data_IF_301143511482
#
_entry.id   IF_301143511482
#
_cell.length_a   1.000
_cell.length_b   1.000
_cell.length_c   1.000
_cell.angle_alpha   90.00
_cell.angle_beta   90.00
_cell.angle_gamma   90.00
#
_symmetry.space_group_name_H-M   'P 1'
#
loop_
_entity.id
_entity.type
_entity.pdbx_description
1 polymer ?
#
# COMPACT_ATOMS: atom_id res chain seq x y z
N UNK A 1 19.25 19.90 -37.25
CA UNK A 1 19.69 18.80 -36.76
C UNK A 1 19.27 17.86 -36.18
N UNK A 2 18.21 16.57 -36.66
CA UNK A 2 17.66 15.65 -36.00
C UNK A 2 18.54 15.28 -35.26
N UNK A 3 18.51 15.52 -33.60
CA UNK A 3 19.17 14.48 -32.80
C UNK A 3 18.68 12.76 -33.21
N UNK A 4 20.02 11.37 -33.34
CA UNK A 4 19.39 10.80 -33.07
C UNK A 4 18.69 10.40 -31.95
N UNK A 5 17.93 9.64 -32.09
CA UNK A 5 16.59 9.04 -31.16
C UNK A 5 17.63 7.46 -30.46
N UNK A 6 18.23 7.89 -29.28
CA UNK A 6 18.97 6.72 -28.50
C UNK A 6 17.88 5.71 -28.43
N UNK A 7 17.80 4.81 -28.99
CA UNK A 7 16.79 3.66 -28.68
C UNK A 7 17.31 2.91 -27.60
N UNK A 8 16.71 2.57 -26.37
CA UNK A 8 17.10 1.95 -24.82
C UNK A 8 16.69 0.62 -25.01
N UNK A 9 17.86 -0.54 -24.82
CA UNK A 9 17.60 -1.77 -25.27
C UNK A 9 16.71 -2.65 -24.25
N UNK A 10 16.02 -3.59 -24.97
CA UNK A 10 15.11 -4.17 -24.30
C UNK A 10 15.28 -5.13 -22.29
N UNK A 11 16.27 -5.14 -22.16
CA UNK A 11 16.99 -5.76 -21.04
C UNK A 11 16.76 -4.57 -20.31
N UNK A 12 17.58 -3.05 -20.23
CA UNK A 12 16.86 -2.03 -20.12
C UNK A 12 15.91 -1.67 -19.24
N UNK A 13 14.93 -1.74 -20.42
CA UNK A 13 13.53 -1.60 -19.93
C UNK A 13 12.99 -2.43 -19.02
N UNK A 14 13.38 -4.05 -18.81
CA UNK A 14 13.09 -5.00 -17.96
C UNK A 14 13.58 -4.47 -16.65
N UNK A 15 14.67 -3.26 -16.54
CA UNK A 15 14.69 -2.85 -14.90
C UNK A 15 13.91 -1.75 -14.20
N UNK A 16 12.57 -1.73 -15.02
CA UNK A 16 11.45 -0.59 -14.48
C UNK A 16 10.43 -1.47 -14.62
N UNK A 17 10.06 -1.54 -12.87
CA UNK A 17 8.52 -2.34 -12.38
C UNK A 17 7.46 -2.66 -13.00
N UNK A 18 7.51 -1.90 -13.96
CA UNK A 18 6.05 -1.75 -14.89
C UNK A 18 6.24 -2.40 -16.22
N UNK A 19 7.73 -2.01 -16.52
CA UNK A 19 7.97 -2.61 -17.72
C UNK A 19 8.66 -4.15 -18.04
N UNK A 20 8.73 -4.33 -16.82
CA UNK A 20 9.53 -5.79 -16.86
C UNK A 20 8.25 -6.75 -16.75
N UNK A 21 6.85 -6.47 -16.56
CA UNK A 21 5.63 -7.34 -16.78
C UNK A 21 5.59 -7.42 -18.13
N UNK A 22 5.93 -6.79 -19.11
CA UNK A 22 5.71 -6.51 -20.71
C UNK A 22 6.35 -7.95 -21.09
N UNK A 23 5.48 -8.66 -22.27
CA UNK A 23 5.97 -9.70 -22.73
C UNK A 23 7.24 -9.57 -23.98
N UNK A 24 8.13 -10.09 -24.57
CA UNK A 24 9.09 -9.45 -26.09
C UNK A 24 8.40 -8.49 -26.54
N UNK A 25 7.33 -8.94 -27.26
CA UNK A 25 6.53 -8.33 -28.45
C UNK A 25 6.15 -7.34 -27.99
N UNK A 26 5.86 -7.26 -26.46
CA UNK A 26 5.29 -5.48 -26.24
C UNK A 26 6.81 -4.55 -25.82
N UNK A 27 7.29 -5.47 -25.41
CA UNK A 27 8.74 -4.60 -24.75
C UNK A 27 9.40 -3.99 -26.44
N UNK A 28 9.37 -4.58 -27.85
CA UNK A 28 9.60 -4.15 -29.21
C UNK A 28 8.67 -3.17 -29.44
N UNK A 29 7.22 -3.05 -29.80
CA UNK A 29 6.55 -2.45 -29.79
C UNK A 29 6.74 -0.84 -29.01
N UNK A 30 6.89 -1.26 -27.87
CA UNK A 30 7.28 0.19 -26.87
C UNK A 30 8.95 0.50 -26.98
N UNK A 31 9.85 -0.44 -27.78
CA UNK A 31 10.76 0.42 -28.30
C UNK A 31 10.44 0.76 -29.11
N UNK A 32 9.68 1.06 -30.19
CA UNK A 32 9.56 1.89 -30.97
C UNK A 32 8.66 3.21 -30.81
N UNK A 33 8.17 3.38 -29.56
CA UNK A 33 7.44 4.35 -29.24
C UNK A 33 7.53 5.28 -27.77
N UNK A 34 8.74 4.87 -27.41
CA UNK A 34 8.87 5.78 -26.27
C UNK A 34 10.59 6.65 -26.75
N UNK A 35 10.70 8.06 -25.88
CA UNK A 35 11.60 8.69 -26.45
C UNK A 35 12.47 8.70 -25.21
N UNK A 36 14.01 9.23 -25.31
CA UNK A 36 15.15 8.89 -24.20
C UNK A 36 15.54 10.22 -24.60
N UNK A 37 15.05 11.51 -23.40
CA UNK A 37 15.91 12.70 -23.19
C UNK A 37 16.80 12.82 -22.28
N UNK A 38 17.33 13.54 -22.69
CA UNK A 38 18.31 14.21 -21.94
C UNK A 38 18.09 15.74 -21.26
N UNK A 39 18.27 15.86 -19.86
CA UNK A 39 18.36 16.95 -19.40
C UNK A 39 19.36 17.23 -18.67
N UNK A 40 19.57 18.37 -18.88
CA UNK A 40 21.00 19.60 -18.39
C UNK A 40 20.76 19.73 -16.66
N UNK A 41 21.55 19.64 -15.94
CA UNK A 41 21.12 19.84 -14.35
C UNK A 41 20.94 21.07 -14.06
N UNK A 42 19.53 21.45 -13.27
CA UNK A 42 18.47 22.07 -12.57
C UNK A 42 17.71 22.57 -13.65
N UNK A 43 17.55 21.46 -14.20
CA UNK A 43 16.01 21.36 -15.55
C UNK A 43 15.17 20.72 -14.79
N UNK A 44 13.94 22.11 -14.74
CA UNK A 44 12.69 21.66 -14.44
C UNK A 44 11.64 20.83 -15.75
N UNK A 45 11.37 19.17 -15.23
CA UNK A 45 11.42 18.47 -16.00
C UNK A 45 9.82 18.58 -16.41
N UNK A 46 8.71 19.14 -15.04
CA UNK A 46 7.11 19.10 -14.75
C UNK A 46 7.13 20.04 -13.58
N UNK A 47 6.14 20.88 -13.74
CA UNK A 47 5.68 21.45 -12.46
C UNK A 47 3.98 20.82 -11.47
N UNK A 48 4.59 20.75 -10.21
CA UNK A 48 3.32 20.48 -9.64
C UNK A 48 2.03 21.25 -10.07
N UNK A 49 1.10 20.08 -9.94
CA UNK A 49 -0.18 20.68 -10.51
C UNK A 49 -0.42 20.51 -11.92
N UNK A 50 0.55 20.38 -12.74
CA UNK A 50 0.52 19.78 -14.37
C UNK A 50 0.03 18.39 -14.87
N UNK A 51 -0.64 18.48 -15.87
CA UNK A 51 -1.45 17.10 -16.24
C UNK A 51 -0.98 17.07 -18.12
N UNK A 52 0.12 16.36 -17.52
CA UNK A 52 0.76 15.73 -18.77
C UNK A 52 0.58 13.74 -19.15
N UNK A 53 0.21 13.56 -20.92
CA UNK A 53 -0.12 11.77 -20.65
C UNK A 53 1.59 11.36 -21.05
N UNK A 54 2.22 11.76 -19.87
CA UNK A 54 3.84 10.68 -20.20
C UNK A 54 3.74 10.26 -18.82
N UNK A 55 4.54 9.02 -18.74
CA UNK A 55 5.32 8.64 -17.81
C UNK A 55 6.78 8.29 -17.99
N UNK A 56 7.42 8.98 -17.03
CA UNK A 56 8.84 9.35 -17.05
C UNK A 56 9.71 8.22 -15.84
N UNK A 57 11.08 7.54 -16.31
CA UNK A 57 11.62 6.81 -15.71
C UNK A 57 12.71 6.92 -15.82
N UNK A 58 13.74 6.95 -14.58
CA UNK A 58 14.97 7.95 -14.45
C UNK A 58 16.09 6.46 -14.97
N UNK A 59 16.99 6.51 -16.35
CA UNK A 59 17.76 6.03 -17.10
C UNK A 59 19.02 5.88 -16.26
N UNK A 60 19.31 7.56 -15.97
CA UNK A 60 20.65 8.18 -15.65
C UNK A 60 20.60 9.38 -14.85
N UNK A 61 21.20 9.38 -13.91
CA UNK A 61 21.41 10.68 -12.77
C UNK A 61 20.46 10.94 -11.56
N UNK A 62 19.99 12.07 -11.82
CA UNK A 62 19.39 12.49 -10.01
C UNK A 62 18.37 13.44 -10.36
N UNK A 63 17.48 13.37 -9.89
CA UNK A 63 16.15 14.08 -9.84
C UNK A 63 15.47 14.62 -8.39
N UNK A 64 15.24 15.27 -7.85
CA UNK A 64 14.66 16.20 -6.97
C UNK A 64 13.12 16.18 -6.78
N UNK A 65 12.35 15.53 -6.33
CA UNK A 65 10.83 16.22 -6.33
C UNK A 65 10.62 16.91 -5.36
N UNK A 66 9.99 17.85 -5.64
CA UNK A 66 9.38 19.14 -4.39
C UNK A 66 7.81 19.13 -4.29
N UNK A 67 7.30 18.53 -3.31
CA UNK A 67 6.10 18.69 -3.20
C UNK A 67 5.65 20.29 -2.82
N UNK A 68 4.11 20.41 -2.65
CA UNK A 68 3.70 21.46 -2.28
C UNK A 68 4.41 22.52 -1.36
N UNK A 69 4.44 21.78 -0.22
CA UNK A 69 4.65 21.88 1.35
C UNK A 69 5.87 22.22 1.38
N UNK A 70 6.77 21.92 0.36
CA UNK A 70 8.44 22.60 0.54
C UNK A 70 9.40 21.35 0.70
N UNK A 71 8.52 20.22 1.16
CA UNK A 71 9.20 19.11 1.60
C UNK A 71 9.53 18.32 0.02
N UNK A 72 11.16 18.08 0.00
CA UNK A 72 11.57 17.75 -1.16
C UNK A 72 12.59 15.83 -0.92
N UNK A 73 12.64 15.39 -1.58
CA UNK A 73 13.70 13.99 -1.57
C UNK A 73 14.15 13.72 -3.06
N UNK A 74 15.33 13.01 -3.34
CA UNK A 74 16.23 12.85 -4.24
C UNK A 74 15.80 11.29 -4.86
N UNK A 75 15.89 10.84 -5.68
CA UNK A 75 15.71 9.63 -6.67
C UNK A 75 17.22 9.70 -7.26
N UNK A 76 18.06 8.44 -7.40
CA UNK A 76 19.12 8.35 -7.97
C UNK A 76 18.73 7.54 -8.70
N UNK A 77 19.43 7.00 -9.89
CA UNK A 77 19.33 6.13 -11.09
C UNK A 77 20.06 5.01 -10.23
N UNK A 78 19.71 3.56 -10.79
CA UNK A 78 19.40 2.12 -10.05
C UNK A 78 19.67 1.84 -8.95
N UNK A 79 18.45 2.56 -8.00
CA UNK A 79 18.22 2.58 -6.71
C UNK A 79 16.96 2.00 -7.01
N UNK A 80 16.04 1.02 -6.29
CA UNK A 80 14.84 0.76 -6.03
C UNK A 80 14.01 1.78 -6.28
N UNK A 81 14.08 2.90 -5.75
CA UNK A 81 13.12 4.28 -5.91
C UNK A 81 12.95 4.72 -7.17
N UNK A 82 14.38 4.08 -8.12
CA UNK A 82 13.90 4.86 -9.52
C UNK A 82 13.53 3.59 -10.59
N UNK A 83 13.27 2.37 -10.23
CA UNK A 83 12.28 1.12 -10.48
C UNK A 83 11.06 1.89 -10.89
N UNK A 84 10.62 2.59 -10.12
CA UNK A 84 8.84 3.03 -10.52
C UNK A 84 9.27 4.03 -11.57
N UNK A 85 8.17 4.56 -12.08
CA UNK A 85 7.58 5.76 -12.64
C UNK A 85 7.91 6.63 -12.00
N UNK A 86 8.45 7.99 -12.27
CA UNK A 86 8.32 9.50 -11.52
C UNK A 86 7.35 10.34 -11.49
N UNK A 87 6.65 10.46 -10.24
CA UNK A 87 5.59 11.31 -9.95
C UNK A 87 4.21 10.68 -10.96
N UNK A 88 4.36 9.47 -11.02
CA UNK A 88 3.13 8.90 -11.95
C UNK A 88 2.06 9.43 -11.90
N UNK A 89 1.24 9.95 -10.19
CA UNK A 89 0.09 10.52 -10.21
C UNK A 89 -0.48 11.91 -11.35
N UNK A 90 -1.58 11.82 -11.89
CA UNK A 90 -1.94 12.97 -12.40
C UNK A 90 -3.55 13.71 -11.82
N UNK A 91 -3.31 15.14 -11.26
CA UNK A 91 -2.41 15.84 -11.63
C UNK A 91 -1.16 15.98 -11.19
N UNK A 92 0.21 16.17 -11.44
CA UNK A 92 1.19 16.12 -10.35
C UNK A 92 1.70 16.38 -9.26
N UNK A 93 1.77 15.94 -8.49
CA UNK A 93 1.50 15.74 -7.11
C UNK A 93 3.28 16.97 -6.65
N UNK A 94 4.33 16.70 -7.14
CA UNK A 94 5.66 17.20 -7.63
C UNK A 94 6.30 18.14 -8.29
N UNK A 95 7.09 19.14 -7.92
CA UNK A 95 7.91 19.30 -9.12
C UNK A 95 8.89 18.42 -8.61
N UNK A 96 9.46 18.33 -10.73
CA UNK A 96 10.52 17.44 -10.72
C UNK A 96 11.47 18.22 -11.18
N UNK A 97 12.93 18.44 -10.51
CA UNK A 97 14.17 18.61 -10.97
C UNK A 97 15.21 18.12 -11.10
N UNK A 98 15.74 18.16 -12.40
CA UNK A 98 17.08 17.38 -12.18
C UNK A 98 18.04 17.84 -11.45
N UNK A 99 19.29 17.39 -10.38
CA UNK A 99 20.25 17.63 -9.92
C UNK A 99 21.36 17.04 -10.47
N UNK A 100 21.02 16.57 -11.73
CA UNK A 100 22.71 16.55 -12.21
C UNK A 100 22.06 16.26 -14.10
N UNK A 101 23.39 16.19 -14.49
CA UNK A 101 22.92 15.82 -16.03
C UNK A 101 22.17 14.35 -15.84
N UNK A 102 20.56 14.30 -16.43
CA UNK A 102 19.96 13.03 -16.24
C UNK A 102 19.57 12.64 -17.90
N UNK A 103 19.35 11.66 -17.57
CA UNK A 103 18.26 10.63 -18.98
C UNK A 103 17.17 10.35 -18.17
N UNK A 104 16.38 10.20 -19.16
CA UNK A 104 14.76 10.26 -18.77
C UNK A 104 14.34 8.96 -20.12
N UNK A 105 13.37 7.92 -20.02
CA UNK A 105 12.79 7.36 -20.61
C UNK A 105 11.77 7.79 -21.03
N UNK A 106 10.55 8.54 -21.65
CA UNK A 106 9.18 8.78 -21.86
C UNK A 106 8.70 8.24 -22.26
N UNK A 107 7.27 7.70 -21.99
CA UNK A 107 6.73 6.73 -22.23
C UNK A 107 4.71 7.45 -22.77
N UNK A 108 3.75 7.37 -23.50
CA UNK A 108 2.79 7.97 -23.50
C UNK A 108 1.94 7.35 -22.76
N UNK A 109 1.33 7.17 -21.19
CA UNK A 109 0.63 6.57 -20.50
C UNK A 109 -0.78 5.85 -21.09
N UNK A 110 -1.10 6.25 -22.24
CA UNK A 110 -2.15 5.93 -22.86
C UNK A 110 -1.82 4.42 -23.70
N UNK A 111 0.14 4.50 -23.92
CA UNK A 111 -0.07 3.65 -24.79
C UNK A 111 0.86 2.64 -23.97
N UNK A 112 1.27 2.51 -22.76
CA UNK A 112 1.70 2.22 -21.61
C UNK A 112 0.82 1.12 -20.50
N UNK A 113 -0.74 2.33 -20.62
CA UNK A 113 -1.47 1.10 -20.47
C UNK A 113 -2.23 0.34 -20.89
N UNK A 114 -2.32 0.47 -22.38
CA UNK A 114 -2.96 -0.59 -23.33
C UNK A 114 -1.51 -1.61 -23.73
N UNK A 115 -0.48 -1.58 -23.54
CA UNK A 115 0.27 -2.71 -23.66
C UNK A 115 0.14 -3.60 -22.23
N UNK A 116 -0.08 -2.74 -20.93
CA UNK A 116 -0.05 -3.50 -19.93
C UNK A 116 -1.04 -3.87 -19.37
N UNK A 117 -2.36 -3.67 -20.22
CA UNK A 117 -3.68 -4.67 -20.22
C UNK A 117 -3.80 -5.55 -21.65
N UNK A 118 -3.02 -5.82 -22.01
CA UNK A 118 -2.50 -6.66 -22.92
C UNK A 118 -1.25 -7.42 -22.51
N UNK A 119 -0.46 -7.26 -21.53
CA UNK A 119 0.45 -8.22 -21.11
C UNK A 119 -0.24 -9.48 -20.80
N UNK A 120 0.05 -10.57 -21.22
CA UNK A 120 0.02 -11.59 -19.99
C UNK A 120 0.74 -11.43 -19.03
N UNK A 121 -0.52 -11.34 -18.02
CA UNK A 121 -0.12 -11.23 -16.82
C UNK A 121 0.70 -12.39 -16.32
N UNK A 122 1.93 -11.63 -15.80
CA UNK A 122 2.72 -12.82 -14.97
C UNK A 122 3.00 -12.11 -13.57
N UNK A 123 1.84 -11.42 -13.48
CA UNK A 123 0.81 -11.45 -11.91
C UNK A 123 -0.29 -12.33 -12.13
N UNK A 124 -0.80 -13.45 -12.16
CA UNK A 124 -1.14 -14.31 -12.25
C UNK A 124 -1.85 -14.69 -10.38
N UNK A 125 -2.35 -13.57 -10.35
CA UNK A 125 -3.29 -13.07 -9.09
C UNK A 125 -4.28 -12.35 -8.60
N UNK A 126 -4.95 -11.94 -9.47
CA UNK A 126 -5.80 -11.51 -9.96
C UNK A 126 -6.57 -12.42 -10.44
N UNK A 127 -7.39 -13.84 -9.78
CA UNK A 127 -7.85 -14.93 -10.24
C UNK A 127 -8.49 -14.85 -11.19
N UNK A 128 -8.03 -14.48 -12.79
CA UNK A 128 -8.86 -14.32 -14.12
C UNK A 128 -9.80 -15.47 -13.73
N UNK A 129 -9.89 -16.67 -13.42
CA UNK A 129 -11.13 -17.86 -13.14
C UNK A 129 -12.33 -17.23 -12.17
N UNK A 130 -11.88 -16.05 -11.10
CA UNK A 130 -12.74 -15.68 -10.00
C UNK A 130 -13.35 -14.73 -11.41
N UNK A 131 -12.62 -13.40 -12.10
CA UNK A 131 -13.66 -12.92 -12.70
C UNK A 131 -14.20 -13.48 -13.62
N UNK A 132 -14.10 -14.94 -14.60
CA UNK A 132 -14.56 -15.29 -15.34
C UNK A 132 -16.19 -15.90 -15.25
N UNK A 133 -15.59 -16.18 -13.69
CA UNK A 133 -17.37 -16.56 -12.67
C UNK A 133 -18.37 -15.58 -12.48
N UNK A 134 -17.70 -14.70 -12.63
CA UNK A 134 -18.44 -13.35 -12.45
C UNK A 134 -20.23 -13.00 -12.73
N UNK A 135 -21.18 -13.08 -12.70
CA UNK A 135 -22.49 -12.53 -13.42
C UNK A 135 -22.19 -11.08 -13.61
N UNK A 136 -23.18 -11.25 -14.74
CA UNK A 136 -23.08 -9.75 -15.52
C UNK A 136 -23.14 -8.31 -14.48
N UNK A 137 -23.90 -8.90 -13.19
CA UNK A 137 -24.07 -7.68 -12.17
C UNK A 137 -23.11 -7.37 -11.56
N UNK A 138 -22.27 -8.54 -11.25
CA UNK A 138 -20.98 -8.14 -10.20
C UNK A 138 -19.78 -7.64 -11.47
N UNK A 139 -19.69 -8.05 -12.63
CA UNK A 139 -18.51 -7.56 -13.15
C UNK A 139 -18.97 -6.03 -13.75
N UNK A 140 -20.37 -5.45 -13.53
CA UNK A 140 -21.22 -4.12 -13.57
C UNK A 140 -20.08 -3.39 -12.23
N UNK A 141 -20.43 -4.23 -11.41
CA UNK A 141 -19.75 -3.20 -10.15
C UNK A 141 -18.50 -3.60 -9.94
N UNK A 142 -17.84 -4.03 -10.36
CA UNK A 142 -16.00 -4.25 -10.36
C UNK A 142 -15.82 -3.26 -11.46
N UNK A 143 -15.97 -3.12 -12.76
CA UNK A 143 -15.77 -2.48 -13.56
C UNK A 143 -16.22 -0.96 -13.53
N UNK A 144 -17.02 -0.49 -12.75
CA UNK A 144 -17.39 0.78 -11.84
C UNK A 144 -16.78 1.43 -11.38
N UNK A 145 -15.97 0.19 -10.30
CA UNK A 145 -15.61 0.70 -8.98
C UNK A 145 -13.87 1.21 -9.89
N UNK A 146 -13.17 0.45 -10.56
CA UNK A 146 -12.67 0.63 -10.87
C UNK A 146 -12.38 1.85 -11.86
N UNK A 147 -13.22 2.10 -12.77
CA UNK A 147 -13.44 3.04 -13.45
C UNK A 147 -13.49 4.47 -12.71
N UNK A 148 -14.21 4.33 -11.46
CA UNK A 148 -14.54 5.51 -10.53
C UNK A 148 -13.06 6.20 -9.94
N UNK A 149 -12.33 4.71 -9.46
CA UNK A 149 -10.95 4.76 -8.78
C UNK A 149 -9.87 5.57 -9.79
N UNK A 150 -10.15 4.85 -10.95
CA UNK A 150 -9.28 5.80 -11.90
C UNK A 150 -9.61 6.73 -12.65
N UNK A 151 -10.69 7.65 -12.49
CA UNK A 151 -11.53 8.75 -12.73
C UNK A 151 -11.28 10.19 -11.76
N UNK A 152 -10.63 9.30 -10.26
CA UNK A 152 -10.78 10.06 -9.35
C UNK A 152 -12.28 10.57 -8.71
N UNK A 153 -13.47 9.73 -9.25
CA UNK A 153 -14.58 10.02 -8.72
C UNK A 153 -15.20 9.50 -7.38
N UNK A 154 -14.04 8.57 -7.11
CA UNK A 154 -14.08 7.55 -5.51
C UNK A 154 -12.33 7.95 -4.99
N UNK A 155 -12.43 8.20 -3.97
CA UNK A 155 -11.40 9.00 -3.41
C UNK A 155 -10.79 7.66 -2.01
N UNK A 156 -9.48 6.94 -1.89
CA UNK A 156 -9.60 6.33 -1.48
C UNK A 156 -9.14 6.55 0.08
N UNK A 157 -9.30 6.11 1.28
CA UNK A 157 -9.20 6.20 2.63
C UNK A 157 -7.61 6.66 2.84
N UNK A 158 -7.56 7.94 3.51
CA UNK A 158 -6.31 7.91 4.46
C UNK A 158 -6.11 8.00 5.68
N UNK A 159 -4.74 7.61 6.03
CA UNK A 159 -4.16 7.47 7.16
C UNK A 159 -4.73 8.82 8.07
N UNK A 160 -5.50 8.70 9.23
CA UNK A 160 -5.54 9.64 10.18
C UNK A 160 -3.90 10.38 10.33
N UNK A 161 -4.05 11.96 10.05
CA UNK A 161 -2.72 12.53 10.34
C UNK A 161 -1.75 12.09 11.60
N UNK A 162 -2.01 11.84 12.42
CA UNK A 162 -1.17 11.37 13.22
C UNK A 162 -0.49 10.44 13.11
N UNK A 163 -1.43 8.94 12.72
CA UNK A 163 -0.33 7.87 12.28
C UNK A 163 1.06 8.56 10.92
N UNK A 164 0.66 9.93 10.00
CA UNK A 164 1.00 9.69 9.20
C UNK A 164 2.36 10.82 9.88
N UNK A 165 1.90 11.30 10.51
CA UNK A 165 3.33 11.93 11.54
C UNK A 165 4.32 11.07 12.13
N UNK A 166 3.28 9.82 13.05
CA UNK A 166 4.39 9.31 13.99
C UNK A 166 5.34 8.56 12.39
N UNK A 167 4.94 8.06 11.40
CA UNK A 167 5.81 7.48 10.66
C UNK A 167 6.49 8.24 10.07
N UNK A 168 6.10 9.59 9.76
CA UNK A 168 7.71 10.65 8.91
C UNK A 168 8.16 10.95 10.15
N UNK A 169 7.74 11.80 11.18
CA UNK A 169 8.79 12.27 12.20
C UNK A 169 9.05 11.75 13.32
N UNK A 170 9.53 9.99 13.52
CA UNK A 170 9.59 9.65 14.85
C UNK A 170 11.15 8.28 14.27
N UNK A 171 11.74 9.10 14.39
CA UNK A 171 13.12 7.61 14.32
C UNK A 171 13.11 7.08 15.71
N UNK A 172 12.37 5.93 15.48
CA UNK A 172 12.16 4.94 16.66
C UNK A 172 13.07 4.36 17.41
N UNK A 173 14.21 4.34 16.66
CA UNK A 173 15.93 3.73 17.14
C UNK A 173 16.15 4.99 17.86
N UNK A 174 16.32 5.93 17.66
CA UNK A 174 16.59 7.17 18.41
C UNK A 174 15.70 8.02 19.20
N UNK A 175 14.42 8.20 19.34
CA UNK A 175 13.51 8.65 19.62
C UNK A 175 13.77 8.63 21.80
N UNK A 176 13.21 9.53 22.01
CA UNK A 176 12.95 9.46 23.20
C UNK A 176 10.93 9.45 23.83
N UNK A 177 11.02 8.73 25.00
CA UNK A 177 9.25 8.72 25.06
C UNK A 177 8.84 9.92 25.25
N UNK A 178 9.63 10.78 25.37
CA UNK A 178 8.91 12.67 25.03
C UNK A 178 8.71 13.09 23.88
N UNK A 179 9.46 12.80 22.86
CA UNK A 179 8.87 12.97 21.56
C UNK A 179 7.96 11.99 21.18
N UNK A 180 7.99 10.77 21.50
CA UNK A 180 6.73 9.95 21.31
C UNK A 180 5.34 10.73 21.54
N UNK A 181 5.34 11.00 23.22
CA UNK A 181 4.27 11.81 24.17
C UNK A 181 4.01 12.94 23.21
N UNK A 182 4.76 13.75 23.01
CA UNK A 182 4.45 14.95 22.24
C UNK A 182 3.81 15.44 20.93
N UNK A 183 4.12 13.99 20.18
CA UNK A 183 3.58 13.50 18.81
C UNK A 183 2.04 13.29 19.28
N UNK A 184 1.98 12.12 19.62
CA UNK A 184 0.22 11.67 20.23
C UNK A 184 -0.21 12.61 20.93
N UNK A 185 0.27 13.80 21.42
CA UNK A 185 -0.40 14.39 22.46
C UNK A 185 -1.13 15.21 21.96
N UNK A 186 -0.52 15.98 20.36
CA UNK A 186 -1.24 16.53 19.14
C UNK A 186 -2.55 16.16 18.79
N UNK A 187 -2.77 15.01 19.07
CA UNK A 187 -4.51 14.39 18.70
C UNK A 187 -5.02 14.18 19.72
N UNK A 188 -5.98 14.54 20.59
CA UNK A 188 -6.44 14.54 21.84
C UNK A 188 -7.19 13.37 21.82
N UNK A 189 -8.09 12.61 20.79
CA UNK A 189 -8.76 11.59 20.39
C UNK A 189 -7.20 10.28 21.09
N UNK A 190 -6.67 10.50 20.23
CA UNK A 190 -5.26 9.30 20.44
C UNK A 190 -4.60 8.89 21.70
N UNK A 191 -4.67 10.44 22.12
CA UNK A 191 -3.89 10.56 23.71
C UNK A 191 -4.92 10.08 24.40
N UNK A 192 -6.23 9.88 24.22
CA UNK A 192 -7.20 9.77 25.36
C UNK A 192 -7.31 8.06 25.23
N UNK A 193 -7.03 7.84 23.90
CA UNK A 193 -7.03 6.27 23.60
C UNK A 193 -5.77 5.44 24.48
N UNK A 194 -4.70 5.94 23.87
CA UNK A 194 -3.11 5.84 24.65
C UNK A 194 -3.70 5.77 26.44
N UNK A 195 -3.64 6.97 27.13
CA UNK A 195 -4.37 7.08 28.65
C UNK A 195 -5.06 5.78 28.80
N UNK A 196 -5.97 5.43 28.34
CA UNK A 196 -6.94 4.60 28.96
C UNK A 196 -6.23 2.71 28.62
N UNK A 197 -5.64 2.92 27.76
CA UNK A 197 -4.82 1.42 27.32
C UNK A 197 -3.84 1.61 28.57
N UNK A 198 -3.17 2.29 28.51
CA UNK A 198 -2.37 2.06 29.90
C UNK A 198 -2.85 2.03 31.63
N UNK A 199 -4.31 2.33 31.76
CA UNK A 199 -5.05 2.37 32.83
C UNK A 199 -5.60 1.11 32.45
N UNK A 200 -6.01 0.01 31.36
CA UNK A 200 -6.99 -0.80 31.34
C UNK A 200 -5.70 -2.14 32.83
N UNK A 201 -6.94 -2.89 32.78
CA UNK A 201 -6.66 -4.02 34.15
C UNK A 201 -5.81 -4.37 34.03
N UNK A 202 -5.70 -4.85 32.55
CA UNK A 202 -4.26 -5.15 32.35
C UNK A 202 -2.71 -5.20 32.31
N UNK A 203 -2.26 -4.03 32.34
CA UNK A 203 -1.60 -3.17 32.42
C UNK A 203 -1.69 -1.77 33.65
N UNK A 204 -2.42 -1.42 33.86
CA UNK A 204 -2.61 -0.80 35.31
C UNK A 204 -1.10 -0.89 36.40
N UNK A 205 -1.19 -0.20 37.05
CA UNK A 205 0.00 -0.26 38.25
C UNK A 205 -1.14 0.67 39.27
N UNK A 206 0.05 0.48 40.37
CA UNK A 206 -1.01 1.45 41.37
C UNK A 206 -1.66 3.00 41.15
N UNK A 207 -0.91 3.72 40.39
CA UNK A 207 -1.15 5.08 40.66
C UNK A 207 -2.10 4.93 38.97
N UNK A 208 -3.35 5.49 38.68
CA UNK A 208 -3.76 6.04 37.77
C UNK A 208 -2.81 6.83 36.99
N UNK A 209 -2.77 6.70 35.19
CA UNK A 209 -2.25 7.73 34.75
C UNK A 209 -3.13 8.73 33.95
N UNK A 210 -2.52 9.80 33.97
CA UNK A 210 -3.27 11.17 33.48
C UNK A 210 -2.82 11.57 32.33
N UNK A 211 -1.63 11.91 32.07
CA UNK A 211 -0.70 12.32 30.79
C UNK A 211 -0.33 11.26 29.51
N UNK A 212 -0.14 11.54 28.52
CA UNK A 212 0.68 10.72 27.72
C UNK A 212 1.63 10.59 27.72
N UNK A 213 2.55 10.98 28.81
CA UNK A 213 4.16 10.93 28.99
C UNK A 213 4.21 10.01 29.58
N UNK A 214 3.04 10.04 31.30
CA UNK A 214 2.63 8.81 32.11
C UNK A 214 2.80 7.81 31.25
N UNK A 215 1.75 7.76 30.43
CA UNK A 215 1.18 6.60 29.43
C UNK A 215 2.47 5.73 28.58
N UNK A 216 2.95 6.49 28.05
CA UNK A 216 4.32 6.07 27.45
C UNK A 216 5.58 5.47 28.06
N UNK A 217 5.60 6.28 29.08
CA UNK A 217 6.28 5.45 30.33
C UNK A 217 6.30 4.29 30.52
N UNK A 218 4.91 3.82 31.33
CA UNK A 218 4.67 2.70 31.40
C UNK A 218 4.14 1.95 30.60
N UNK A 219 3.72 1.94 29.27
CA UNK A 219 3.51 1.26 28.25
C UNK A 219 4.78 0.56 27.16
N UNK A 220 5.63 1.50 27.17
CA UNK A 220 6.86 1.63 26.71
C UNK A 220 7.03 2.11 25.37
N UNK A 221 8.18 2.00 24.42
CA UNK A 221 8.07 3.08 23.38
C UNK A 221 7.82 1.61 22.40
N UNK A 222 8.02 0.49 21.78
CA UNK A 222 7.32 -0.60 21.56
C UNK A 222 5.68 -1.01 21.34
N UNK A 223 5.40 -0.85 22.55
CA UNK A 223 3.62 -0.72 22.96
C UNK A 223 3.37 0.39 22.65
N UNK A 224 3.54 1.58 22.81
CA UNK A 224 3.12 2.77 22.56
C UNK A 224 3.13 3.00 20.93
N UNK A 225 3.88 2.73 19.72
CA UNK A 225 3.86 2.24 18.79
C UNK A 225 2.81 1.44 18.13
N UNK A 226 2.50 0.32 18.57
CA UNK A 226 2.03 -0.84 18.07
C UNK A 226 0.65 -0.24 18.67
N UNK A 227 0.31 0.25 19.80
CA UNK A 227 -1.07 0.55 20.09
C UNK A 227 -1.61 2.13 18.95
N UNK A 228 -0.44 2.83 18.71
CA UNK A 228 -0.92 4.02 18.03
C UNK A 228 -1.78 3.25 16.60
N UNK A 229 -0.51 2.68 15.71
CA UNK A 229 -1.20 2.04 14.86
C UNK A 229 -2.47 1.08 14.95
N UNK A 230 -2.52 0.33 15.61
CA UNK A 230 -4.16 -0.29 15.84
C UNK A 230 -5.02 0.67 16.21
N UNK A 231 -4.72 1.68 17.16
CA UNK A 231 -5.46 2.99 16.89
C UNK A 231 -5.92 3.39 16.14
N UNK A 232 -5.04 3.99 15.10
CA UNK A 232 -5.19 4.63 13.75
C UNK A 232 -6.09 3.78 12.62
N UNK A 233 -5.72 2.57 12.01
CA UNK A 233 -6.08 1.89 11.41
C UNK A 233 -7.08 1.52 11.95
N UNK A 234 -7.80 0.98 12.90
CA UNK A 234 -8.99 1.07 13.89
C UNK A 234 -10.02 2.00 13.01
N UNK A 235 -9.23 3.32 13.10
CA UNK A 235 -10.73 4.61 12.44
C UNK A 235 -11.14 4.40 10.78
N UNK A 236 -10.47 3.18 9.95
CA UNK A 236 -10.52 2.90 8.94
C UNK A 236 -11.79 1.95 8.61
N UNK A 237 -12.47 1.41 9.61
CA UNK A 237 -12.70 0.53 9.47
C UNK A 237 -14.39 0.62 10.58
N UNK A 238 -14.90 1.70 9.55
CA UNK A 238 -16.25 2.42 10.47
C UNK A 238 -17.22 2.86 9.35
N UNK A 239 -18.35 2.81 9.23
CA UNK A 239 -19.23 3.17 8.48
C UNK A 239 -20.68 3.33 9.17
N UNK A 240 -21.66 4.60 8.14
CA UNK A 240 -22.81 4.82 8.91
C UNK A 240 -24.11 3.72 8.48
N UNK A 241 -23.82 3.30 7.44
CA UNK A 241 -24.84 2.05 7.09
C UNK A 241 -24.57 0.79 8.21
N UNK A 242 -25.71 0.63 8.30
CA UNK A 242 -25.63 -0.57 9.61
C UNK A 242 -24.99 -1.78 8.80
N UNK A 243 -25.29 -2.27 7.94
CA UNK A 243 -24.73 -3.67 7.20
C UNK A 243 -23.60 -3.83 6.74
N UNK A 244 -22.67 -2.24 6.16
CA UNK A 244 -21.38 -2.35 5.91
C UNK A 244 -20.58 -1.87 7.23
N UNK A 245 -21.44 -1.31 8.06
CA UNK A 245 -20.65 -1.46 9.46
C UNK A 245 -20.06 -3.07 10.53
N UNK A 246 -21.73 -3.36 10.05
CA UNK A 246 -21.08 -5.34 10.49
C UNK A 246 -19.99 -5.84 9.73
N UNK A 247 -19.96 -5.38 8.70
CA UNK A 247 -18.95 -6.29 7.74
C UNK A 247 -17.64 -5.25 8.16
N UNK A 248 -17.66 -4.06 8.34
CA UNK A 248 -16.52 -3.48 8.79
C UNK A 248 -15.85 -4.22 9.93
N UNK A 249 -16.69 -4.40 10.91
CA UNK A 249 -16.29 -4.77 12.15
C UNK A 249 -16.38 -6.57 12.52
N UNK A 250 -16.57 -6.99 11.37
CA UNK A 250 -15.89 -8.08 11.13
C UNK A 250 -14.80 -8.48 10.60
N UNK A 251 -14.39 -7.60 9.46
CA UNK A 251 -12.99 -7.30 8.94
C UNK A 251 -12.40 -7.37 10.05
N UNK A 252 -12.23 -6.36 10.99
CA UNK A 252 -11.43 -5.75 11.69
C UNK A 252 -11.53 -7.41 12.55
N UNK A 253 -12.45 -7.83 13.48
CA UNK A 253 -11.88 -8.92 14.21
C UNK A 253 -11.46 -10.16 13.59
N UNK A 254 -10.93 -9.96 12.36
CA UNK A 254 -10.42 -11.22 11.72
C UNK A 254 -8.99 -10.41 11.41
N UNK A 255 -9.04 -9.32 11.27
CA UNK A 255 -7.20 -8.55 10.92
C UNK A 255 -6.75 -8.64 12.29
N UNK A 256 -7.52 -8.71 13.18
CA UNK A 256 -6.96 -8.51 14.79
C UNK A 256 -6.28 -9.73 15.05
N UNK A 257 -7.07 -11.00 14.56
CA UNK A 257 -7.06 -12.29 15.38
C UNK A 257 -5.35 -12.64 14.11
N UNK A 258 -5.28 -12.15 12.87
CA UNK A 258 -4.27 -12.80 11.86
C UNK A 258 -3.11 -12.04 12.10
N UNK A 259 -3.17 -10.59 13.01
CA UNK A 259 -2.33 -10.03 13.34
C UNK A 259 -1.38 -10.36 14.52
N UNK A 260 -2.38 -10.75 15.24
CA UNK A 260 -1.46 -11.74 17.01
C UNK A 260 -1.18 -13.06 17.21
N UNK A 261 -1.62 -13.62 15.64
CA UNK A 261 -1.06 -15.12 15.41
C UNK A 261 0.24 -14.75 14.72
N UNK A 262 0.56 -13.93 13.34
CA UNK A 262 1.75 -12.75 12.56
C UNK A 262 2.70 -12.75 13.84
N UNK A 263 2.27 -12.16 14.83
CA UNK A 263 2.93 -11.75 15.60
C UNK A 263 3.92 -12.74 16.82
N UNK A 264 3.17 -13.83 16.99
CA UNK A 264 3.92 -15.02 18.00
C UNK A 264 4.81 -15.78 17.00
N UNK A 265 4.39 -16.37 15.61
CA UNK A 265 5.02 -16.79 14.59
C UNK A 265 6.27 -15.96 14.45
N UNK A 266 6.07 -14.72 14.56
CA UNK A 266 7.45 -14.02 14.08
C UNK A 266 9.00 -14.28 15.22
N UNK A 267 8.06 -14.22 16.31
CA UNK A 267 8.80 -14.74 18.01
C UNK A 267 9.73 -16.04 17.62
N UNK A 268 9.12 -16.84 16.96
CA UNK A 268 9.90 -18.07 16.53
C UNK A 268 10.48 -18.23 15.53
N UNK A 269 10.70 -16.80 14.46
CA UNK A 269 11.20 -16.73 13.22
C UNK A 269 12.12 -15.82 13.21
N UNK A 270 13.61 -16.46 12.56
CA UNK A 270 15.55 -15.71 12.74
C UNK A 270 14.85 -14.50 11.55
N UNK A 271 14.99 -13.77 12.05
CA UNK A 271 15.47 -12.25 10.82
C UNK A 271 13.92 -11.68 11.00
N UNK A 272 12.50 -11.83 11.03
CA UNK A 272 11.27 -11.18 11.39
C UNK A 272 11.42 -10.27 12.22
N UNK A 273 10.86 -9.17 12.48
CA UNK A 273 10.24 -7.95 13.54
C UNK A 273 8.72 -8.64 13.93
N UNK A 274 8.26 -9.01 15.18
CA UNK A 274 7.28 -9.55 15.63
C UNK A 274 6.27 -8.39 15.04
N UNK A 275 6.79 -6.84 15.42
CA UNK A 275 5.91 -5.56 15.26
C UNK A 275 5.58 -5.57 13.65
N UNK A 276 6.41 -5.79 12.72
CA UNK A 276 6.25 -5.62 11.51
C UNK A 276 5.20 -6.57 10.96
N UNK A 277 5.47 -7.88 11.32
CA UNK A 277 4.57 -9.37 11.24
C UNK A 277 3.44 -9.11 11.56
N UNK A 278 2.84 -8.33 12.68
CA UNK A 278 2.11 -8.17 13.50
C UNK A 278 1.05 -7.17 12.53
N UNK A 279 1.87 -5.80 11.95
CA UNK A 279 1.46 -4.75 11.21
C UNK A 279 1.17 -5.39 10.07
N UNK A 280 1.78 -6.36 9.40
CA UNK A 280 1.53 -7.10 8.07
C UNK A 280 0.49 -7.61 8.30
N UNK A 281 -0.11 -8.29 9.66
CA UNK A 281 -1.44 -9.11 10.09
C UNK A 281 -2.73 -8.20 9.78
N UNK A 282 -2.09 -7.21 10.72
CA UNK A 282 -3.53 -6.16 10.92
C UNK A 282 -4.42 -5.76 9.38
N UNK A 283 -3.54 -5.17 8.34
CA UNK A 283 -3.50 -4.42 7.01
C UNK A 283 -3.73 -5.56 6.38
N UNK A 284 -3.16 -6.79 5.69
CA UNK A 284 -3.62 -7.59 4.80
C UNK A 284 -4.44 -7.78 3.95
N UNK A 285 -6.05 -7.28 4.53
CA UNK A 285 -7.46 -7.49 4.21
C UNK A 285 -8.16 -5.76 3.98
N UNK A 286 -6.94 -4.89 4.22
CA UNK A 286 -7.02 -3.47 4.32
C UNK A 286 -7.42 -2.90 2.64
N UNK A 287 -7.48 -3.37 1.64
CA UNK A 287 -7.82 -3.34 0.36
C UNK A 287 -9.65 -3.50 0.19
N UNK A 288 -9.75 -4.50 1.38
CA UNK A 288 -11.25 -4.97 1.13
C UNK A 288 -12.29 -3.20 1.76
N UNK A 289 -11.37 -2.44 2.34
CA UNK A 289 -12.26 -1.26 3.16
C UNK A 289 -12.97 -0.07 2.07
N UNK A 290 -11.71 0.18 1.38
CA UNK A 290 -12.50 1.13 -0.13
C UNK A 290 -13.36 0.35 -0.96
N UNK A 291 -13.72 -0.61 -1.11
CA UNK A 291 -14.57 -1.94 -1.76
C UNK A 291 -15.86 -1.76 -0.76
N UNK A 292 -16.14 -1.71 0.49
CA UNK A 292 -16.56 -1.42 1.16
C UNK A 292 -17.76 -0.13 1.68
N UNK A 293 -16.69 1.28 1.16
CA UNK A 293 -16.75 2.08 1.81
C UNK A 293 -17.52 2.85 0.02
N UNK A 294 -17.32 2.12 -1.47
CA UNK A 294 -17.61 2.05 -2.54
C UNK A 294 -19.29 2.23 -2.28
N UNK A 295 -19.46 0.55 -1.54
CA UNK A 295 -20.52 0.32 -1.44
C UNK A 295 -21.74 0.86 -0.52
N UNK A 296 -21.11 1.61 0.50
CA UNK A 296 -21.83 2.53 1.40
C UNK A 296 -22.33 3.85 0.24
N UNK A 297 -21.04 4.31 -0.15
CA UNK A 297 -21.84 5.71 -1.02
C UNK A 297 -23.00 5.08 -2.28
N UNK A 298 -22.84 4.15 -2.27
CA UNK A 298 -24.03 3.57 -3.72
C UNK A 298 -24.89 2.63 -3.50
N UNK A 299 -25.81 2.71 -2.42
CA UNK A 299 -26.59 2.15 -1.87
C UNK A 299 -27.14 0.78 -2.34
N UNK A 300 -27.26 1.01 -3.83
CA UNK A 300 -28.15 0.19 -4.86
C UNK A 300 -27.12 -1.57 -5.13
N UNK A 301 -25.72 -1.18 -4.47
CA UNK A 301 -24.78 -1.95 -4.45
C UNK A 301 -25.05 -2.66 -3.46
N UNK A 302 -25.34 -2.11 -2.17
CA UNK A 302 -24.99 -2.99 -0.77
C UNK A 302 -26.60 -4.11 -1.06
N UNK A 303 -27.37 -4.72 -1.39
CA UNK A 303 -27.89 -5.32 -1.48
C UNK A 303 -27.49 -6.68 -2.52
N UNK A 304 -26.41 -6.63 -2.70
CA UNK A 304 -26.33 -7.56 -3.66
C UNK A 304 -25.72 -8.18 -2.55
N UNK A 305 -25.85 -9.76 -2.76
CA UNK A 305 -25.31 -10.79 -2.04
C UNK A 305 -23.44 -11.38 -2.42
N UNK A 306 -23.35 -10.46 -3.63
CA UNK A 306 -21.86 -11.06 -4.24
C UNK A 306 -20.73 -9.79 -3.76
N UNK A 307 -20.82 -9.01 -2.65
CA UNK A 307 -20.35 -7.69 -2.89
C UNK A 307 -19.06 -8.15 -1.76
N UNK A 308 -18.81 -9.39 -1.16
CA UNK A 308 -17.82 -10.21 -0.46
C UNK A 308 -16.53 -10.77 -1.82
N UNK A 309 -17.52 -11.19 -2.47
CA UNK A 309 -16.72 -11.70 -4.20
C UNK A 309 -15.66 -10.82 -4.61
N UNK A 310 -16.80 -9.78 -4.89
CA UNK A 310 -16.26 -8.35 -5.41
C UNK A 310 -14.92 -7.99 -4.44
N UNK A 311 -15.24 -7.54 -3.29
CA UNK A 311 -13.95 -7.20 -2.21
C UNK A 311 -12.85 -8.01 -2.52
N UNK A 312 -13.22 -9.60 -1.89
CA UNK A 312 -11.95 -10.23 -2.37
C UNK A 312 -11.53 -9.91 -3.41
N UNK A 313 -11.98 -9.98 -4.79
CA UNK A 313 -10.86 -10.08 -6.09
C UNK A 313 -10.56 -8.63 -6.23
N UNK A 314 -11.03 -7.63 -5.57
CA UNK A 314 -10.40 -6.22 -5.64
C UNK A 314 -9.29 -5.89 -4.52
N UNK A 315 -9.43 -6.54 -3.00
CA UNK A 315 -8.57 -6.34 -1.89
C UNK A 315 -6.86 -6.11 -2.22
N UNK A 316 -6.49 -7.08 -2.95
CA UNK A 316 -5.16 -6.78 -3.58
C UNK A 316 -4.50 -5.89 -4.02
N UNK A 317 -5.01 -5.20 -5.37
CA UNK A 317 -4.85 -4.14 -6.04
C UNK A 317 -5.39 -2.55 -5.16
N UNK A 318 -6.34 -2.93 -4.60
CA UNK A 318 -6.91 -1.81 -4.06
C UNK A 318 -6.13 -1.51 -2.31
N UNK A 319 -5.39 -2.37 -2.37
CA UNK A 319 -4.68 -2.35 -0.68
C UNK A 319 -3.07 -1.70 -0.96
N UNK A 320 -2.41 -2.70 -2.35
CA UNK A 320 -1.26 -2.30 -2.97
C UNK A 320 -1.44 -0.29 -2.87
N UNK A 321 -2.18 -0.25 -3.37
CA UNK A 321 -2.77 1.28 -4.15
C UNK A 321 -2.67 2.41 -2.54
N UNK A 322 -3.45 1.93 -1.82
CA UNK A 322 -3.36 2.91 -0.22
C UNK A 322 -2.12 2.38 0.14
N UNK A 323 -1.44 1.27 0.43
CA UNK A 323 -0.21 1.40 0.69
C UNK A 323 0.78 1.85 0.18
N UNK A 324 1.04 2.34 -1.10
CA UNK A 324 1.92 2.79 -2.08
C UNK A 324 1.66 4.41 -1.65
N UNK A 325 0.45 5.27 -1.61
CA UNK A 325 0.03 6.08 -0.92
C UNK A 325 0.53 6.89 -0.17
N UNK A 326 0.74 5.70 0.96
CA UNK A 326 0.81 5.81 2.51
C UNK A 326 2.28 6.04 2.57
N UNK A 327 2.95 5.37 1.49
CA UNK A 327 4.76 5.22 1.60
C UNK A 327 5.38 4.44 2.64
N UNK A 328 4.30 3.28 2.56
CA UNK A 328 4.84 1.76 3.26
C UNK A 328 6.02 1.06 2.60
N UNK A 329 6.62 0.15 3.41
CA UNK A 329 7.51 -0.94 2.77
C UNK A 329 7.11 -1.68 1.74
N UNK A 330 8.07 -2.30 0.72
CA UNK A 330 7.25 -2.98 -0.53
C UNK A 330 7.65 -4.82 0.39
N UNK A 331 7.52 -4.62 1.36
CA UNK A 331 7.63 -6.39 2.26
C UNK A 331 5.94 -6.57 2.98
N UNK A 332 6.12 -5.48 3.71
CA UNK A 332 4.36 -4.88 3.87
C UNK A 332 3.46 -4.73 3.21
N UNK A 333 4.12 -4.57 1.62
CA UNK A 333 2.79 -4.05 0.47
C UNK A 333 2.76 -5.86 -0.05
N UNK A 334 4.13 -6.09 -0.30
CA UNK A 334 3.91 -7.74 -1.00
C UNK A 334 2.94 -8.67 0.18
N UNK A 335 2.69 -8.74 1.51
CA UNK A 335 1.75 -9.16 2.43
C UNK A 335 0.81 -8.96 2.36
N UNK A 336 -0.01 -7.82 1.85
CA UNK A 336 -1.41 -7.23 1.20
C UNK A 336 -1.79 -7.96 -0.24
N UNK A 337 -0.79 -7.95 -1.10
CA UNK A 337 -0.79 -8.26 -2.57
C UNK A 337 -1.09 -10.01 -2.30
N UNK A 338 -0.17 -10.40 -1.42
CA UNK A 338 0.23 -12.20 -1.53
C UNK A 338 -0.27 -12.71 -0.67
N UNK A 339 -1.50 -12.22 0.32
CA UNK A 339 -1.28 -12.72 1.70
C UNK A 339 -2.11 -13.64 1.28
N UNK A 340 -3.16 -14.41 0.58
CA UNK A 340 -4.08 -14.91 0.21
C UNK A 340 -3.25 -16.05 -0.80
N UNK A 341 -2.21 -16.10 -1.54
CA UNK A 341 -1.67 -16.73 -2.45
C UNK A 341 -0.72 -17.79 -1.74
N UNK A 342 -1.71 -19.33 -1.81
CA UNK A 342 -1.24 -20.52 -1.24
C UNK A 342 -0.27 -20.87 -1.64
N UNK A 343 0.43 -20.21 -2.77
CA UNK A 343 1.60 -21.19 -3.70
C UNK A 343 2.59 -19.92 -3.81
N UNK A 344 2.54 -18.95 -2.44
CA UNK A 344 3.50 -17.76 -2.50
C UNK A 344 4.65 -18.00 -2.55
N UNK A 345 5.93 -17.88 -3.28
CA UNK A 345 7.12 -17.91 -3.28
C UNK A 345 7.77 -16.68 -3.12
N UNK A 346 8.96 -16.27 -2.23
CA UNK A 346 9.46 -15.43 -1.93
C UNK A 346 10.42 -15.26 -2.49
N UNK A 347 11.28 -16.34 -3.09
CA UNK A 347 12.35 -16.72 -4.02
C UNK A 347 13.52 -16.97 -3.07
N UNK A 348 13.36 -16.82 -1.90
CA UNK A 348 14.25 -16.58 -0.95
C UNK A 348 14.00 -18.28 0.22
N UNK A 349 15.18 -18.79 0.47
CA UNK A 349 15.43 -20.05 1.58
C UNK A 349 14.53 -19.67 2.93
N UNK A 350 14.83 -18.42 3.14
CA UNK A 350 13.62 -17.91 4.48
C UNK A 350 12.65 -17.19 4.60
N UNK A 351 11.46 -17.65 5.21
CA UNK A 351 10.21 -16.67 5.31
C UNK A 351 10.20 -15.36 5.32
N UNK A 352 9.61 -14.75 4.96
CA UNK A 352 8.80 -12.97 4.81
C UNK A 352 7.77 -12.98 5.75
N UNK A 353 7.15 -12.00 5.14
CA UNK A 353 6.34 -11.23 6.13
C UNK A 353 4.92 -11.70 5.74
N UNK A 354 4.38 -12.12 4.45
CA UNK A 354 3.74 -13.04 3.73
C UNK A 354 3.33 -14.16 3.61
N UNK A 355 4.42 -14.82 4.09
CA UNK A 355 4.65 -16.46 4.58
C UNK A 355 3.68 -16.34 5.83
N UNK A 356 4.25 -15.76 6.98
CA UNK A 356 3.93 -15.18 8.18
C UNK A 356 2.37 -15.07 8.43
N UNK A 357 1.58 -13.88 7.53
CA UNK A 357 0.66 -13.44 7.04
C UNK A 357 -0.17 -15.01 6.29
N UNK A 358 -0.13 -15.81 5.57
CA UNK A 358 -0.54 -17.20 4.80
C UNK A 358 -0.93 -17.65 6.09
N UNK A 359 0.31 -18.30 6.82
CA UNK A 359 0.19 -19.45 8.13
C UNK A 359 -0.88 -19.13 9.17
N UNK A 360 -0.70 -17.24 9.35
CA UNK A 360 -1.83 -16.89 10.16
C UNK A 360 -2.86 -16.88 9.63
N UNK A 361 -3.22 -16.72 8.15
CA UNK A 361 -4.70 -17.21 8.00
C UNK A 361 -5.35 -18.63 8.06
N UNK A 362 -4.33 -19.38 7.64
CA UNK A 362 -4.57 -20.49 7.91
C UNK A 362 -5.01 -21.06 9.48
N UNK A 363 -4.26 -20.85 10.15
CA UNK A 363 -4.34 -20.77 11.41
C UNK A 363 -5.82 -20.58 12.09
N UNK A 364 -6.32 -19.15 11.47
CA UNK A 364 -7.26 -18.18 12.04
C UNK A 364 -8.65 -19.30 11.22
N UNK A 365 -8.30 -20.13 10.06
CA UNK A 365 -9.34 -20.25 9.69
C UNK A 365 -9.48 -22.07 10.21
N UNK A 366 -8.66 -22.60 11.00
CA UNK A 366 -9.00 -23.84 11.72
C UNK A 366 -9.97 -23.92 12.70
N UNK A 367 -11.24 -24.91 12.67
CA UNK A 367 -12.12 -24.58 13.48
C UNK A 367 -13.48 -23.99 12.67
N UNK A 368 -13.38 -23.21 11.98
CA UNK A 368 -14.24 -21.94 11.52
C UNK A 368 -15.08 -22.65 10.24
N UNK A 369 -16.71 -22.98 10.28
CA UNK A 369 -17.36 -24.15 9.69
C UNK A 369 -17.34 -22.93 8.08
N UNK A 370 -17.43 -23.49 6.72
CA UNK A 370 -17.31 -22.64 5.61
C UNK A 370 -16.12 -22.20 4.95
N UNK A 371 -15.05 -22.16 5.85
CA UNK A 371 -13.84 -21.69 4.97
C UNK A 371 -12.90 -22.93 4.26
N UNK A 372 -12.25 -22.68 3.24
CA UNK A 372 -11.63 -23.70 2.70
C UNK A 372 -11.54 -24.53 3.36
N UNK A 373 -11.20 -26.30 3.58
CA UNK A 373 -10.30 -27.12 3.87
C UNK A 373 -9.26 -27.29 2.79
N UNK A 374 -8.24 -26.83 2.96
CA UNK A 374 -6.59 -27.29 2.32
C UNK A 374 -7.58 -28.88 1.52
N UNK A 375 -7.29 -29.24 0.22
CA UNK A 375 -6.87 -30.05 -0.33
C UNK A 375 -5.07 -29.66 -0.83
N UNK A 376 -4.23 -30.75 -0.58
CA UNK A 376 -2.99 -30.78 -0.44
C UNK A 376 -3.04 -31.31 -2.35
#
# INVERSE_FOLDING_TARGET
MFGSVKQVEIDTLKQFSLLDQLNEKQLVLLESRHEVKEFRQNRVIFEAGSSDNIEYFLLDGEVELTAKDGKSFIIKANTPSARNAIAHLQPRLYQVRTKSRSQLILIDSSVLAKLVQQAPNTDKNINEETVQSFSTSQEYIFNSFKKDLASNNFTLPSLPDVALRINQSIDWDKCSGKDVAKVVSGDPAMAVKLISAANSPLIRGINKIKTCEEAVFRLGLETTQRLVWIFALRELFDSKESTIKARMKALWAHCVEVAAIAYLLAKYSEGLSPDEAMLAGLIHDIGIIPVLMYADANHDLIANDHLDDIANALKGETGRLMLERWNWSPELINAVVHGENWQYESGCDKPDYTDLVILAQLHAAIGRPGKPVFQP
#
